data_IF_244036373805
#
_entry.id   IF_244036373805
#
_cell.length_a   1.000
_cell.length_b   1.000
_cell.length_c   1.000
_cell.angle_alpha   90.00
_cell.angle_beta   90.00
_cell.angle_gamma   90.00
#
_symmetry.space_group_name_H-M   'P 1'
#
loop_
_entity.id
_entity.type
_entity.pdbx_description
1 polymer ?
#
# COMPACT_ATOMS: atom_id res chain seq x y z
N UNK A 1 9.47 -29.21 -4.23
CA UNK A 1 9.86 -27.48 -4.15
C UNK A 1 10.67 -27.36 -2.64
N UNK A 2 11.45 -26.94 -2.57
CA UNK A 2 12.53 -26.65 -1.33
C UNK A 2 11.61 -25.19 -1.09
N UNK A 3 11.73 -24.45 0.22
CA UNK A 3 11.40 -23.00 0.58
C UNK A 3 12.47 -22.11 -0.09
N UNK A 4 12.82 -20.83 -0.59
CA UNK A 4 13.98 -19.93 -0.89
C UNK A 4 14.61 -19.92 0.31
N UNK A 5 15.79 -20.02 0.10
CA UNK A 5 16.70 -19.38 1.44
C UNK A 5 16.60 -18.75 1.96
N UNK A 6 16.25 -17.55 1.43
CA UNK A 6 16.12 -15.95 2.09
C UNK A 6 14.60 -15.60 3.20
N UNK A 7 13.85 -16.44 2.73
CA UNK A 7 12.34 -16.76 2.38
C UNK A 7 12.64 -17.54 3.85
N UNK A 8 13.06 -18.64 3.81
CA UNK A 8 13.42 -19.36 5.51
C UNK A 8 13.58 -18.71 6.19
N UNK A 9 14.92 -17.94 6.12
CA UNK A 9 15.83 -16.95 7.26
C UNK A 9 14.74 -15.98 7.79
N UNK A 10 14.08 -15.25 6.49
CA UNK A 10 13.29 -14.56 7.41
C UNK A 10 11.75 -14.79 8.16
N UNK A 11 11.69 -16.43 7.85
CA UNK A 11 10.10 -16.99 8.63
C UNK A 11 11.12 -17.30 9.97
N UNK A 12 12.74 -17.92 9.88
CA UNK A 12 12.90 -18.39 11.66
C UNK A 12 13.34 -16.36 12.21
N UNK A 13 13.40 -15.60 11.52
CA UNK A 13 13.92 -14.21 12.29
C UNK A 13 12.62 -14.30 12.80
N UNK A 14 11.31 -14.17 12.58
CA UNK A 14 9.82 -13.90 12.58
C UNK A 14 9.90 -14.66 14.12
N UNK A 15 10.18 -15.63 14.03
CA UNK A 15 9.61 -17.09 15.10
C UNK A 15 10.66 -16.71 16.07
N UNK A 16 12.38 -16.42 15.96
CA UNK A 16 12.77 -15.37 16.83
C UNK A 16 12.94 -14.76 17.55
N UNK A 17 11.78 -13.41 16.62
CA UNK A 17 11.00 -12.31 17.85
C UNK A 17 9.90 -12.41 18.36
N UNK A 18 9.35 -13.29 18.26
CA UNK A 18 8.14 -13.68 19.08
C UNK A 18 6.96 -12.72 18.32
N UNK A 19 6.94 -12.14 16.86
CA UNK A 19 5.65 -11.97 16.34
C UNK A 19 4.71 -12.35 16.25
N UNK A 20 3.95 -11.78 16.63
CA UNK A 20 2.31 -12.25 17.05
C UNK A 20 1.76 -12.60 15.61
N UNK A 21 0.86 -13.67 15.49
CA UNK A 21 0.45 -13.87 14.60
C UNK A 21 -1.15 -12.80 14.09
N UNK A 22 -1.42 -12.39 13.06
CA UNK A 22 -2.23 -11.58 13.10
C UNK A 22 -3.82 -11.55 13.63
N UNK A 23 -3.84 -12.82 14.15
CA UNK A 23 -5.24 -13.61 14.90
C UNK A 23 -5.13 -13.13 16.77
N UNK A 24 -3.82 -13.45 16.50
CA UNK A 24 -3.02 -13.30 18.22
C UNK A 24 -2.88 -11.63 18.48
N UNK A 25 -3.10 -10.43 17.84
CA UNK A 25 -3.19 -9.08 18.01
C UNK A 25 -4.26 -8.56 17.60
N UNK A 26 -4.77 -7.48 18.02
CA UNK A 26 -5.52 -6.54 17.79
C UNK A 26 -5.35 -5.51 16.35
N UNK A 27 -6.38 -4.69 16.07
CA UNK A 27 -6.06 -4.23 14.97
C UNK A 27 -5.21 -2.89 15.17
N UNK A 28 -5.33 -2.12 16.12
CA UNK A 28 -4.27 -1.17 16.40
C UNK A 28 -2.63 -1.90 16.91
N UNK A 29 -2.66 -2.87 17.15
CA UNK A 29 -1.44 -3.48 17.44
C UNK A 29 -0.53 -3.58 16.22
N UNK A 30 -1.49 -4.56 15.17
CA UNK A 30 -0.84 -4.91 14.18
C UNK A 30 -0.83 -3.56 12.72
N UNK A 31 -1.63 -2.79 13.27
CA UNK A 31 -1.06 -1.19 12.60
C UNK A 31 0.21 -0.80 13.03
N UNK A 32 0.01 -1.13 14.03
CA UNK A 32 1.54 0.05 14.54
C UNK A 32 2.78 -0.87 14.54
N UNK A 33 2.70 -1.96 14.64
CA UNK A 33 3.82 -2.71 13.94
C UNK A 33 4.24 -2.74 12.48
N UNK A 34 3.17 -3.04 11.54
CA UNK A 34 3.50 -2.41 10.21
C UNK A 34 4.40 -0.58 9.75
N UNK A 35 3.63 -0.14 10.43
CA UNK A 35 4.07 1.56 10.61
C UNK A 35 5.30 1.84 11.73
N UNK A 36 5.93 0.71 11.96
CA UNK A 36 6.93 0.49 12.65
C UNK A 36 8.06 -0.15 11.79
N UNK A 37 7.92 -0.31 10.82
CA UNK A 37 8.44 -1.21 9.30
C UNK A 37 9.26 0.09 9.30
N UNK A 38 10.66 -0.16 8.14
CA UNK A 38 11.04 0.93 8.14
C UNK A 38 10.93 1.01 6.38
N UNK A 39 10.29 2.14 5.81
CA UNK A 39 9.64 2.00 4.54
C UNK A 39 10.72 2.38 3.72
N UNK A 40 11.72 1.25 3.20
CA UNK A 40 12.81 1.44 2.23
C UNK A 40 12.59 2.82 0.83
N UNK A 41 13.27 3.55 0.71
CA UNK A 41 13.65 4.32 -0.73
C UNK A 41 12.55 3.95 -1.88
N UNK A 42 11.76 4.31 -2.56
CA UNK A 42 11.32 3.78 -3.37
C UNK A 42 11.75 4.49 -4.66
N UNK A 43 11.60 4.62 -5.80
CA UNK A 43 12.40 4.86 -7.07
C UNK A 43 11.76 6.43 -6.93
N UNK A 44 13.07 7.29 -7.76
CA UNK A 44 12.57 9.03 -7.79
C UNK A 44 11.20 8.97 -9.02
N UNK A 45 10.30 10.22 -8.76
CA UNK A 45 9.63 10.44 -9.31
C UNK A 45 9.62 11.64 -9.86
N UNK A 46 8.81 12.18 -10.61
CA UNK A 46 8.79 13.73 -11.35
C UNK A 46 7.93 14.38 -10.53
N UNK A 47 6.89 13.83 -10.07
CA UNK A 47 6.07 14.24 -9.06
C UNK A 47 5.72 13.09 -7.94
N UNK A 48 4.91 13.81 -6.72
CA UNK A 48 4.06 13.00 -6.03
C UNK A 48 3.29 13.65 -5.33
N UNK A 49 2.05 13.59 -5.06
CA UNK A 49 1.04 14.57 -4.57
C UNK A 49 -0.19 14.00 -3.94
N UNK A 50 -1.08 14.13 -3.21
CA UNK A 50 -1.87 13.67 -2.63
C UNK A 50 -3.39 14.92 -2.44
N UNK A 51 -4.15 14.20 -2.81
CA UNK A 51 -5.20 13.82 -3.06
C UNK A 51 -6.75 13.92 -2.76
N UNK A 52 -7.87 14.66 -2.93
CA UNK A 52 -9.04 13.99 -2.56
C UNK A 52 -10.09 13.56 -3.65
N UNK A 53 -10.22 12.17 -3.72
CA UNK A 53 -11.35 11.97 -4.25
C UNK A 53 -12.65 11.70 -3.58
N UNK A 54 -13.69 12.38 -4.63
CA UNK A 54 -15.13 12.03 -4.01
C UNK A 54 -15.60 10.63 -3.74
N UNK A 55 -15.92 10.27 -3.31
CA UNK A 55 -16.84 8.77 -2.81
C UNK A 55 -18.25 8.85 -2.27
N UNK A 56 -19.14 7.86 -1.84
CA UNK A 56 -20.21 7.44 -1.56
C UNK A 56 -20.43 7.35 -0.20
N UNK A 57 -19.76 7.60 0.65
CA UNK A 57 -19.28 7.73 1.92
C UNK A 57 -18.42 8.68 2.67
N UNK A 58 -18.05 9.52 1.42
CA UNK A 58 -17.14 10.78 2.00
C UNK A 58 -16.23 10.48 0.76
N UNK A 59 -14.68 12.00 1.15
CA UNK A 59 -13.81 12.17 0.16
C UNK A 59 -13.08 10.52 0.71
N UNK A 60 -11.94 10.26 -0.15
CA UNK A 60 -11.44 9.57 -0.18
C UNK A 60 -9.74 9.70 -0.67
N UNK A 61 -8.67 10.01 0.34
CA UNK A 61 -7.52 10.26 0.01
C UNK A 61 -6.69 9.15 -1.14
N UNK A 62 -6.12 9.94 -1.81
CA UNK A 62 -4.93 9.43 -2.81
C UNK A 62 -3.60 9.61 -2.73
N UNK A 63 -2.60 8.74 -3.37
CA UNK A 63 -1.82 9.82 -3.41
C UNK A 63 -1.37 9.55 -5.16
N UNK A 64 -0.76 10.35 -5.75
CA UNK A 64 -0.81 10.30 -7.41
C UNK A 64 1.02 10.40 -7.16
N UNK A 65 1.41 9.31 -8.12
CA UNK A 65 2.96 9.08 -8.37
C UNK A 65 3.03 9.42 -10.09
N UNK A 66 3.98 10.10 -10.59
CA UNK A 66 4.28 10.86 -11.88
C UNK A 66 5.83 9.88 -11.95
N UNK A 67 5.80 9.09 -12.99
CA UNK A 67 7.19 8.33 -12.93
C UNK A 67 8.04 9.49 -13.57
N UNK A 68 9.21 9.35 -13.60
CA UNK A 68 10.34 10.09 -14.39
C UNK A 68 10.14 9.76 -16.12
N UNK A 69 9.89 10.25 -17.33
CA UNK A 69 10.02 9.27 -18.35
C UNK A 69 10.28 10.52 -19.33
N UNK A 70 11.30 10.16 -20.83
CA UNK A 70 11.42 11.11 -21.60
C UNK A 70 10.30 11.22 -22.48
N UNK A 71 9.13 10.29 -22.37
CA UNK A 71 7.74 10.35 -23.10
C UNK A 71 6.88 11.42 -22.95
N UNK A 72 6.64 12.61 -24.03
CA UNK A 72 6.35 13.84 -23.73
C UNK A 72 4.92 13.30 -24.08
N UNK A 73 4.21 11.86 -24.40
CA UNK A 73 2.40 11.94 -24.63
C UNK A 73 1.92 11.64 -23.45
N UNK A 74 0.50 11.74 -23.47
CA UNK A 74 0.11 10.92 -22.23
C UNK A 74 0.33 9.73 -22.20
N UNK A 75 0.59 9.93 -20.55
CA UNK A 75 0.79 8.04 -19.41
C UNK A 75 -0.39 7.42 -19.31
N UNK A 76 -0.27 6.31 -19.48
CA UNK A 76 -1.26 5.60 -18.75
C UNK A 76 -1.67 5.79 -17.63
N UNK A 77 -2.94 5.40 -16.66
CA UNK A 77 -3.01 5.71 -15.05
C UNK A 77 -3.49 4.30 -14.60
N UNK A 78 -3.07 4.08 -13.56
CA UNK A 78 -3.43 2.79 -12.98
C UNK A 78 -3.72 3.13 -11.44
N UNK A 79 -4.86 2.50 -11.06
CA UNK A 79 -5.27 2.66 -9.53
C UNK A 79 -4.80 1.63 -9.22
N UNK A 80 -4.18 1.93 -7.80
CA UNK A 80 -3.52 1.02 -6.78
C UNK A 80 -4.18 0.65 -5.35
N UNK A 81 -4.74 0.01 -5.14
CA UNK A 81 -5.22 -0.75 -3.90
C UNK A 81 -4.50 -1.41 -3.03
N UNK A 82 -3.94 -1.07 -2.00
CA UNK A 82 -2.71 -1.56 -1.10
C UNK A 82 -2.78 -2.55 -0.47
N UNK A 83 -2.38 -4.05 0.02
CA UNK A 83 -2.71 -5.30 0.29
C UNK A 83 -2.81 -4.69 2.27
N UNK A 84 -3.51 -5.95 3.22
CA UNK A 84 -3.17 -5.46 3.75
C UNK A 84 -4.76 -6.32 4.98
N UNK A 85 -5.78 -6.99 3.93
CA UNK A 85 -6.75 -7.65 4.61
C UNK A 85 -8.18 -6.74 4.78
N UNK A 86 -7.62 -5.52 4.43
CA UNK A 86 -8.85 -4.55 4.49
C UNK A 86 -8.41 -3.83 5.96
N UNK A 87 -7.62 -4.34 6.37
CA UNK A 87 -7.50 -4.18 8.15
C UNK A 87 -5.90 -2.90 8.41
N UNK A 88 -5.21 -3.70 7.28
CA UNK A 88 -3.83 -2.82 7.44
C UNK A 88 -3.13 -2.53 6.34
N UNK A 89 -2.36 -1.20 6.50
CA UNK A 89 -2.04 -0.89 5.23
C UNK A 89 -2.12 0.31 5.14
N UNK A 90 -1.43 1.58 4.62
CA UNK A 90 -1.27 2.47 4.51
C UNK A 90 -0.96 2.97 2.75
N UNK A 91 -1.10 3.78 2.30
CA UNK A 91 -0.15 4.73 1.13
C UNK A 91 1.44 5.08 1.49
N UNK A 92 1.44 5.23 2.72
CA UNK A 92 2.40 5.49 3.22
C UNK A 92 3.82 4.02 3.56
N UNK A 93 2.88 2.79 3.92
CA UNK A 93 3.40 1.48 4.26
C UNK A 93 3.77 0.86 2.59
N UNK A 94 2.89 1.57 1.63
CA UNK A 94 3.18 1.28 0.46
C UNK A 94 3.97 2.06 -0.47
N UNK A 95 4.19 2.97 -0.01
CA UNK A 95 4.54 3.95 -0.93
C UNK A 95 6.07 3.44 -1.84
N UNK A 96 6.75 2.49 -1.38
CA UNK A 96 8.05 1.93 -2.32
C UNK A 96 7.70 1.38 -3.30
N UNK A 97 6.62 0.26 -3.00
CA UNK A 97 5.98 -0.73 -4.39
C UNK A 97 5.27 0.51 -5.06
N UNK A 98 4.32 1.46 -4.79
CA UNK A 98 3.31 2.55 -5.77
C UNK A 98 4.53 3.14 -6.99
N UNK A 99 5.95 3.64 -5.74
CA UNK A 99 6.82 4.39 -6.92
C UNK A 99 7.16 3.26 -8.09
N UNK A 100 7.95 1.84 -7.12
CA UNK A 100 8.56 0.68 -7.99
C UNK A 100 7.44 0.37 -9.26
N UNK A 101 6.41 0.36 -8.60
CA UNK A 101 5.42 0.52 -10.03
C UNK A 101 5.21 0.98 -11.16
N UNK A 102 5.17 2.27 -11.31
CA UNK A 102 5.14 3.44 -11.69
C UNK A 102 5.78 3.79 -12.12
N UNK A 103 7.65 3.29 -11.89
CA UNK A 103 8.77 3.77 -12.62
C UNK A 103 8.96 1.85 -13.74
N UNK A 104 8.43 0.61 -13.52
CA UNK A 104 8.60 -0.63 -13.80
C UNK A 104 7.54 -0.48 -15.31
N UNK A 105 6.55 0.17 -15.09
CA UNK A 105 5.31 0.22 -16.04
C UNK A 105 5.51 1.64 -16.83
N UNK A 106 5.44 3.04 -16.61
CA UNK A 106 5.79 4.21 -17.23
C UNK A 106 4.38 4.73 -16.70
N UNK A 107 3.52 4.30 -15.93
CA UNK A 107 2.20 4.17 -15.83
C UNK A 107 2.14 5.70 -14.69
N UNK A 108 1.12 6.55 -14.69
CA UNK A 108 0.75 6.98 -13.05
C UNK A 108 0.02 6.18 -12.09
N UNK A 109 0.57 6.22 -11.21
CA UNK A 109 0.18 5.72 -10.26
C UNK A 109 -0.54 6.20 -9.38
N UNK A 110 -1.89 5.84 -9.16
CA UNK A 110 -3.23 6.26 -7.78
C UNK A 110 -3.05 5.52 -7.15
N UNK A 111 -2.46 5.67 -5.79
CA UNK A 111 -2.47 4.80 -4.71
C UNK A 111 -3.92 4.95 -3.95
N UNK A 112 -4.59 4.36 -3.29
CA UNK A 112 -6.04 4.32 -2.47
C UNK A 112 -6.21 4.67 -1.62
N UNK A 113 -6.15 5.00 -0.45
CA UNK A 113 -5.91 5.40 1.03
C UNK A 113 -7.25 4.87 1.82
N UNK A 114 -8.03 3.45 1.32
CA UNK A 114 -9.52 3.02 1.53
C UNK A 114 -9.49 3.28 2.76
N UNK A 115 -11.05 3.20 3.50
CA UNK A 115 -11.15 3.32 4.79
C UNK A 115 -11.00 1.85 5.09
N UNK A 116 -10.70 1.06 6.31
CA UNK A 116 -10.17 0.19 6.50
C UNK A 116 -11.09 -0.56 8.30
N UNK A 117 -11.59 -1.62 8.20
CA UNK A 117 -12.06 -2.78 8.74
C UNK A 117 -11.27 -2.68 9.98
N UNK A 118 -11.67 -2.65 11.24
CA UNK A 118 -13.07 -3.03 11.58
C UNK A 118 -14.28 -1.66 11.56
N UNK A 119 -13.65 -0.30 11.90
CA UNK A 119 -13.87 0.83 11.40
C UNK A 119 -15.09 1.29 10.72
N UNK A 120 -14.75 0.61 9.52
CA UNK A 120 -15.25 0.91 8.40
C UNK A 120 -15.51 -0.78 7.95
N UNK A 121 -16.53 -1.11 7.97
CA UNK A 121 -16.76 -2.82 7.67
C UNK A 121 -16.98 -2.73 6.23
N UNK A 122 -17.28 -3.61 5.62
CA UNK A 122 -17.48 -3.99 4.15
C UNK A 122 -18.92 -3.91 3.98
N UNK A 123 -19.36 -2.68 3.00
CA UNK A 123 -18.69 -3.01 1.58
C UNK A 123 -17.46 -1.35 1.90
N UNK A 124 -17.76 -0.36 2.35
CA UNK A 124 -17.51 0.59 2.46
C UNK A 124 -15.86 0.79 1.81
N UNK A 125 -14.58 -0.16 2.57
CA UNK A 125 -13.46 -0.35 1.52
C UNK A 125 -13.77 -0.73 0.40
N UNK A 126 -14.38 -0.96 0.14
CA UNK A 126 -14.75 -1.73 -1.40
C UNK A 126 -15.44 -0.49 -1.90
N UNK A 127 -16.34 0.03 -1.77
CA UNK A 127 -17.00 1.29 -2.51
C UNK A 127 -15.72 2.09 -2.56
N UNK A 128 -15.10 2.65 -1.64
CA UNK A 128 -14.13 3.31 -1.68
C UNK A 128 -12.80 3.00 -3.12
N UNK A 129 -12.84 1.72 -3.16
CA UNK A 129 -12.04 1.34 -3.84
C UNK A 129 -12.42 1.68 -5.78
N UNK A 130 -13.66 1.70 -6.14
CA UNK A 130 -14.26 1.86 -7.59
C UNK A 130 -15.76 3.01 -7.63
N UNK A 131 -16.32 3.15 -6.42
CA UNK A 131 -17.61 3.83 -6.71
C UNK A 131 -17.41 5.58 -6.71
#
# INVERSE_FOLDING_TARGET
>A
MPLDPEAKASLEKRIEMGVLEPHESSPEEARALQAARPNLPGPEMASVSDHLAPGPHGDVPVRVYVPVTDDAGPLPVSMWFHGGGWVIGSVESNDATARALAKASGAIIVSVDYRLAPEHRFPIPFDDSYA
#
